data_IF_541798480171
#
_entry.id   IF_541798480171
#
_cell.length_a   1.000
_cell.length_b   1.000
_cell.length_c   1.000
_cell.angle_alpha   90.00
_cell.angle_beta   90.00
_cell.angle_gamma   90.00
#
_symmetry.space_group_name_H-M   'P 1'
#
loop_
_entity.id
_entity.type
_entity.pdbx_description
1 polymer ?
#
# COMPACT_ATOMS: atom_id res chain seq x y z
N UNK A 1 -19.17 -51.27 18.53
CA UNK A 1 -19.52 -50.37 17.40
C UNK A 1 -18.72 -48.74 17.75
N UNK A 2 -19.18 -48.62 18.77
CA UNK A 2 -18.97 -46.55 19.20
C UNK A 2 -17.31 -46.29 18.96
N UNK A 3 -16.36 -46.89 19.54
CA UNK A 3 -15.21 -46.79 19.32
C UNK A 3 -14.57 -46.67 18.24
N UNK A 4 -15.06 -47.66 17.50
CA UNK A 4 -14.68 -47.19 16.11
C UNK A 4 -14.94 -46.34 15.23
N UNK A 5 -16.53 -45.39 15.17
CA UNK A 5 -16.71 -44.31 14.99
C UNK A 5 -16.14 -42.99 15.63
N UNK A 6 -15.48 -43.11 16.70
CA UNK A 6 -14.69 -41.89 16.78
C UNK A 6 -13.21 -42.08 16.51
N UNK A 7 -12.79 -42.95 16.34
CA UNK A 7 -11.52 -43.28 15.42
C UNK A 7 -11.24 -42.62 14.61
N UNK A 8 -12.26 -43.19 13.45
CA UNK A 8 -12.77 -42.46 11.92
C UNK A 8 -12.72 -40.57 12.20
N UNK A 9 -13.67 -40.31 13.06
CA UNK A 9 -14.09 -39.08 13.27
C UNK A 9 -12.69 -38.12 13.74
N UNK A 10 -11.83 -38.66 14.46
CA UNK A 10 -10.04 -38.40 14.66
C UNK A 10 -9.23 -38.24 13.81
N UNK A 11 -9.45 -39.09 12.58
CA UNK A 11 -8.74 -39.07 11.86
C UNK A 11 -9.49 -38.39 10.98
N UNK A 12 -10.40 -38.32 10.29
CA UNK A 12 -10.86 -37.15 9.30
C UNK A 12 -10.11 -35.72 9.82
N UNK A 13 -10.61 -35.37 11.24
CA UNK A 13 -10.19 -34.38 11.54
C UNK A 13 -8.72 -33.73 11.71
N UNK A 14 -8.03 -34.54 11.75
CA UNK A 14 -6.46 -34.26 11.71
C UNK A 14 -6.05 -34.23 9.76
N UNK A 15 -7.14 -35.20 9.12
CA UNK A 15 -6.59 -35.23 7.64
C UNK A 15 -6.93 -33.36 7.26
N UNK A 16 -8.51 -32.99 7.99
CA UNK A 16 -8.96 -31.56 7.20
C UNK A 16 -7.72 -30.48 7.76
N UNK A 17 -7.25 -30.67 8.88
CA UNK A 17 -6.73 -29.95 9.70
C UNK A 17 -4.87 -29.76 8.44
N UNK A 18 -4.31 -30.87 8.42
CA UNK A 18 -3.21 -30.99 7.99
C UNK A 18 -3.69 -30.94 5.90
N UNK A 19 -4.77 -31.08 5.34
CA UNK A 19 -4.66 -30.55 4.21
C UNK A 19 -4.75 -28.75 4.18
N UNK A 20 -5.65 -28.41 4.87
CA UNK A 20 -5.60 -27.26 5.14
C UNK A 20 -4.29 -26.25 5.78
N UNK A 21 -3.40 -26.82 6.53
CA UNK A 21 -1.92 -26.10 6.82
C UNK A 21 -1.22 -26.75 5.58
N UNK A 22 -1.48 -27.69 4.85
CA UNK A 22 -0.56 -27.96 3.77
C UNK A 22 -1.13 -26.91 2.30
N UNK A 23 -2.25 -26.89 2.48
CA UNK A 23 -2.51 -25.54 1.41
C UNK A 23 -2.42 -24.27 1.82
N UNK A 24 -2.14 -23.92 2.88
CA UNK A 24 -1.76 -23.07 3.57
C UNK A 24 0.02 -22.73 3.00
N UNK A 25 0.31 -23.82 3.18
CA UNK A 25 2.07 -23.82 2.74
C UNK A 25 2.16 -23.89 1.47
N UNK A 26 1.23 -24.61 0.64
CA UNK A 26 1.57 -24.15 -0.71
C UNK A 26 1.95 -22.42 -0.97
N UNK A 27 2.93 -22.37 -1.06
CA UNK A 27 3.05 -21.34 -1.78
C UNK A 27 2.74 -20.91 -2.87
N UNK A 28 1.92 -20.30 -3.56
CA UNK A 28 1.24 -20.48 -4.84
C UNK A 28 2.76 -20.16 -5.46
N UNK A 29 2.65 -21.41 -6.50
CA UNK A 29 3.89 -21.29 -7.13
C UNK A 29 3.57 -20.21 -8.11
N UNK A 30 4.60 -19.17 -8.27
CA UNK A 30 4.56 -18.06 -8.78
C UNK A 30 4.94 -18.67 -10.40
N UNK A 31 3.90 -17.60 -11.27
CA UNK A 31 4.17 -18.19 -12.62
C UNK A 31 5.37 -17.64 -13.30
N UNK A 32 6.25 -18.42 -13.88
CA UNK A 32 7.44 -18.34 -14.16
C UNK A 32 7.62 -17.15 -14.64
N UNK A 33 8.25 -16.39 -14.04
CA UNK A 33 9.16 -14.35 -13.91
C UNK A 33 9.36 -14.60 -15.88
N UNK A 34 8.70 -14.32 -16.21
CA UNK A 34 8.98 -13.39 -17.84
C UNK A 34 10.29 -12.57 -17.47
N UNK A 35 11.57 -13.14 -17.92
CA UNK A 35 13.15 -12.84 -17.43
C UNK A 35 12.97 -11.78 -18.23
N UNK A 36 12.45 -10.39 -18.11
CA UNK A 36 12.64 -9.13 -18.88
C UNK A 36 14.42 -9.02 -18.32
N UNK A 37 14.55 -8.59 -19.73
CA UNK A 37 16.28 -8.74 -19.62
C UNK A 37 16.58 -7.21 -18.53
N UNK A 38 17.80 -8.02 -17.39
CA UNK A 38 18.28 -6.45 -16.85
C UNK A 38 18.74 -5.32 -18.03
N UNK A 39 18.44 -4.03 -17.53
CA UNK A 39 18.90 -2.97 -18.13
C UNK A 39 20.13 -3.09 -18.21
N UNK A 40 21.18 -2.62 -19.19
CA UNK A 40 22.30 -2.49 -19.04
C UNK A 40 23.08 -1.82 -18.00
N UNK A 41 24.26 -1.82 -17.68
CA UNK A 41 25.01 -1.52 -16.57
C UNK A 41 24.82 -0.43 -16.17
N UNK A 42 25.93 0.63 -17.00
CA UNK A 42 25.74 1.76 -17.11
C UNK A 42 23.89 2.43 -16.97
N UNK A 43 23.04 1.99 -17.42
CA UNK A 43 21.51 2.60 -17.34
C UNK A 43 20.95 2.07 -15.41
N UNK A 44 21.57 0.77 -14.92
CA UNK A 44 20.85 0.47 -13.86
C UNK A 44 22.03 1.50 -12.62
N UNK A 45 23.48 1.53 -12.69
CA UNK A 45 24.69 2.01 -11.95
C UNK A 45 23.71 3.80 -12.11
N UNK A 46 23.08 4.63 -13.02
CA UNK A 46 22.50 5.73 -13.11
C UNK A 46 21.03 6.26 -12.34
N UNK A 47 20.71 4.84 -12.48
CA UNK A 47 18.97 4.34 -11.62
C UNK A 47 19.50 4.41 -10.26
N UNK A 48 20.35 3.65 -9.98
CA UNK A 48 21.21 3.27 -8.34
C UNK A 48 21.41 4.83 -7.88
N UNK A 49 22.38 5.54 -8.71
CA UNK A 49 22.62 6.93 -8.13
C UNK A 49 21.44 7.88 -7.81
N UNK A 50 20.24 7.59 -8.79
CA UNK A 50 19.11 8.58 -8.93
C UNK A 50 18.33 8.12 -7.52
N UNK A 51 18.24 6.84 -6.89
CA UNK A 51 17.70 6.37 -5.85
C UNK A 51 18.22 6.35 -4.68
N UNK A 52 19.61 7.21 -5.19
CA UNK A 52 20.11 7.54 -3.80
C UNK A 52 19.78 9.27 -3.47
N UNK A 53 20.07 9.95 -4.40
CA UNK A 53 19.99 11.79 -4.47
C UNK A 53 18.54 11.41 -4.64
N UNK A 54 17.51 11.33 -5.30
CA UNK A 54 16.34 11.71 -5.07
C UNK A 54 15.50 10.93 -4.63
N UNK A 55 14.84 11.03 -3.05
CA UNK A 55 14.00 10.42 -2.30
C UNK A 55 12.50 10.26 -3.08
N UNK A 56 12.21 11.43 -3.73
CA UNK A 56 10.92 11.47 -4.28
C UNK A 56 10.76 10.69 -5.46
N UNK A 57 11.63 10.20 -6.31
CA UNK A 57 12.16 8.88 -7.24
C UNK A 57 12.23 7.48 -7.03
N UNK A 58 13.28 7.54 -5.82
CA UNK A 58 13.14 6.31 -4.77
C UNK A 58 12.36 6.01 -4.39
N UNK A 59 10.88 6.78 -4.26
CA UNK A 59 9.45 6.08 -3.08
C UNK A 59 8.44 5.88 -4.57
N UNK A 60 8.66 6.80 -5.69
CA UNK A 60 7.82 5.94 -6.75
C UNK A 60 8.35 4.43 -6.97
N UNK A 61 9.70 4.54 -7.22
CA UNK A 61 10.61 3.43 -7.37
C UNK A 61 10.16 1.88 -5.94
N UNK A 62 9.89 2.45 -5.43
CA UNK A 62 9.60 1.42 -4.32
C UNK A 62 8.63 0.87 -4.19
N UNK A 63 7.60 2.13 -4.40
CA UNK A 63 6.47 1.66 -4.63
C UNK A 63 5.92 0.60 -5.85
N UNK A 64 6.57 0.87 -6.68
CA UNK A 64 5.87 -0.22 -7.84
C UNK A 64 6.88 -1.53 -7.41
N UNK A 65 7.56 -1.17 -6.84
CA UNK A 65 8.38 -2.66 -6.44
C UNK A 65 7.75 -3.59 -5.71
N UNK A 66 7.46 -2.81 -4.84
CA UNK A 66 6.52 -3.52 -3.52
C UNK A 66 5.23 -3.97 -4.10
N UNK A 67 4.88 -2.72 -5.13
CA UNK A 67 3.45 -3.55 -5.65
C UNK A 67 3.64 -4.45 -6.58
N UNK A 68 4.43 -4.47 -7.15
CA UNK A 68 4.43 -5.86 -8.29
C UNK A 68 5.17 -7.17 -7.55
N UNK A 69 6.05 -6.95 -6.24
CA UNK A 69 6.25 -8.30 -5.69
C UNK A 69 5.36 -8.98 -5.31
N UNK A 70 3.98 -7.67 -4.89
CA UNK A 70 2.94 -8.15 -3.67
C UNK A 70 1.91 -8.66 -5.09
N UNK A 71 1.55 -8.31 -5.69
CA UNK A 71 0.54 -8.68 -6.58
C UNK A 71 0.85 -9.95 -7.29
N UNK A 72 2.41 -10.70 -7.52
CA UNK A 72 3.01 -11.84 -8.24
C UNK A 72 2.92 -12.76 -6.68
N UNK A 73 3.04 -12.40 -5.43
CA UNK A 73 3.33 -13.28 -3.98
C UNK A 73 1.72 -13.01 -3.24
N UNK A 74 0.59 -12.15 -3.63
CA UNK A 74 -0.53 -12.43 -3.02
C UNK A 74 -1.40 -12.12 -4.16
N UNK A 75 -1.79 -12.82 -5.56
CA UNK A 75 -2.31 -12.26 -6.24
C UNK A 75 -4.23 -12.13 -5.68
N UNK A 76 -4.91 -12.85 -4.85
CA UNK A 76 -5.56 -12.40 -4.82
C UNK A 76 -6.19 -10.72 -3.61
N UNK A 77 -5.02 -10.34 -3.38
CA UNK A 77 -4.72 -8.73 -3.24
C UNK A 77 -4.37 -7.78 -4.21
N UNK A 78 -4.80 -8.55 -5.55
CA UNK A 78 -3.55 -7.96 -6.71
C UNK A 78 -4.28 -6.58 -6.85
N UNK A 79 -3.41 -5.53 -7.13
CA UNK A 79 -3.87 -4.01 -7.14
C UNK A 79 -4.35 -3.29 -6.14
N UNK A 80 -4.25 -4.32 -5.14
CA UNK A 80 -4.89 -3.08 -3.35
C UNK A 80 -3.70 -1.67 -3.12
N UNK A 81 -2.47 -1.92 -3.24
CA UNK A 81 -1.82 -0.83 -2.66
C UNK A 81 -2.18 0.35 -3.92
N UNK A 82 -2.39 -0.02 -5.13
CA UNK A 82 -3.05 0.58 -6.52
C UNK A 82 -3.90 1.56 -5.86
N UNK A 83 -5.26 1.10 -6.00
CA UNK A 83 -6.45 1.62 -5.21
C UNK A 83 -6.19 2.11 -3.97
N UNK A 84 -5.35 2.00 -3.52
CA UNK A 84 -4.95 2.90 -1.85
C UNK A 84 -4.36 4.02 -2.31
N UNK A 85 -3.07 3.71 -2.76
CA UNK A 85 -2.83 4.91 -3.54
C UNK A 85 -3.46 5.99 -4.28
N UNK A 86 -4.22 5.48 -4.71
CA UNK A 86 -5.12 6.54 -5.79
C UNK A 86 -6.72 6.82 -4.40
N UNK A 87 -6.91 6.35 -3.38
CA UNK A 87 -7.36 6.77 -2.00
C UNK A 87 -6.56 8.28 -1.45
N UNK A 88 -5.75 7.73 -1.08
CA UNK A 88 -5.15 8.75 -0.59
C UNK A 88 -4.05 9.83 -1.81
N UNK A 89 -4.75 9.76 -3.29
CA UNK A 89 -4.14 10.77 -3.80
C UNK A 89 -2.97 11.27 -3.87
N UNK A 90 -1.66 10.10 -3.67
CA UNK A 90 -0.23 10.07 -3.58
C UNK A 90 0.51 10.36 -4.90
N UNK A 91 1.26 11.13 -5.36
CA UNK A 91 1.82 11.39 -6.16
C UNK A 91 2.72 10.16 -6.82
N UNK A 92 1.85 9.36 -6.79
CA UNK A 92 2.82 8.13 -7.24
C UNK A 92 3.20 8.48 -8.90
N UNK A 93 4.07 7.57 -9.57
CA UNK A 93 4.75 8.23 -10.73
C UNK A 93 5.06 9.33 -11.18
N UNK A 94 4.95 10.38 -10.09
CA UNK A 94 5.10 11.85 -10.44
C UNK A 94 6.70 12.33 -10.85
N UNK A 95 7.65 11.82 -9.65
CA UNK A 95 9.38 11.97 -10.00
C UNK A 95 9.67 10.78 -11.00
N UNK A 96 9.07 9.44 -11.47
CA UNK A 96 9.81 8.70 -12.31
C UNK A 96 9.36 9.54 -13.89
N UNK A 97 8.09 9.97 -14.08
CA UNK A 97 7.95 10.58 -15.11
C UNK A 97 8.80 12.22 -15.20
N UNK A 98 9.00 12.86 -14.32
CA UNK A 98 9.97 13.62 -14.13
C UNK A 98 11.19 13.60 -14.52
N UNK A 99 11.84 12.29 -14.17
CA UNK A 99 13.28 11.65 -14.67
C UNK A 99 13.24 11.45 -15.98
N UNK A 100 11.90 10.41 -16.54
CA UNK A 100 12.32 10.16 -17.58
C UNK A 100 11.85 11.20 -18.74
N UNK A 101 10.98 12.12 -18.45
CA UNK A 101 11.32 13.56 -19.13
C UNK A 101 12.50 14.26 -19.64
N UNK A 102 13.15 14.61 -18.39
CA UNK A 102 14.74 14.74 -18.08
C UNK A 102 15.61 13.89 -19.26
N UNK A 103 15.66 12.69 -18.85
CA UNK A 103 16.30 11.82 -19.31
C UNK A 103 15.59 10.66 -19.71
N UNK A 104 15.07 11.01 -20.93
CA UNK A 104 14.44 9.89 -21.92
C UNK A 104 15.01 8.92 -22.48
N UNK A 105 16.20 8.26 -22.46
CA UNK A 105 17.19 7.31 -22.63
C UNK A 105 17.07 5.93 -21.31
N UNK A 106 16.41 6.66 -19.87
CA UNK A 106 16.39 6.00 -18.82
C UNK A 106 14.65 5.62 -18.81
N UNK A 107 13.62 5.75 -19.62
CA UNK A 107 12.05 5.55 -19.65
C UNK A 107 11.89 3.90 -19.32
N UNK A 108 12.47 3.07 -20.50
CA UNK A 108 12.50 1.90 -20.71
C UNK A 108 13.29 1.01 -19.21
N UNK A 109 14.78 1.24 -19.12
CA UNK A 109 15.30 1.00 -18.44
C UNK A 109 14.84 1.04 -17.38
N UNK A 110 14.16 2.15 -17.03
CA UNK A 110 13.57 2.16 -15.05
C UNK A 110 12.47 1.30 -14.97
N UNK A 111 11.73 0.80 -16.04
CA UNK A 111 10.53 -0.05 -15.62
C UNK A 111 11.31 -1.77 -16.45
N UNK A 112 12.50 -1.95 -16.90
CA UNK A 112 13.14 -2.81 -16.70
C UNK A 112 14.10 -3.43 -15.38
N UNK A 113 14.46 -2.28 -14.86
CA UNK A 113 15.14 -2.83 -13.56
C UNK A 113 14.26 -3.12 -12.22
N UNK A 114 12.68 -2.49 -12.55
CA UNK A 114 11.86 -3.12 -11.77
C UNK A 114 11.41 -4.11 -11.81
N UNK A 115 11.57 -4.37 -13.02
CA UNK A 115 10.64 -5.80 -13.14
C UNK A 115 11.72 -6.41 -13.04
N UNK A 116 12.91 -6.95 -13.17
CA UNK A 116 14.01 -7.05 -12.82
C UNK A 116 14.25 -7.79 -11.71
N UNK A 117 13.99 -6.17 -10.66
CA UNK A 117 14.37 -6.56 -9.25
C UNK A 117 13.71 -7.06 -8.77
N UNK A 118 12.01 -6.92 -8.92
CA UNK A 118 10.98 -7.45 -8.52
C UNK A 118 10.39 -9.37 -8.75
N UNK A 119 10.89 -9.54 -9.99
CA UNK A 119 11.57 -10.96 -10.51
C UNK A 119 12.62 -11.66 -9.50
N UNK A 120 13.61 -11.07 -8.82
CA UNK A 120 14.27 -11.47 -8.61
C UNK A 120 14.16 -11.51 -7.20
N UNK A 121 13.68 -11.00 -6.70
CA UNK A 121 12.61 -10.76 -4.92
C UNK A 121 11.73 -12.53 -4.67
N UNK A 122 12.61 -13.11 -3.27
CA UNK A 122 11.44 -13.91 -3.85
C UNK A 122 10.70 -13.62 -2.53
N UNK A 123 9.48 -14.10 -2.70
CA UNK A 123 7.99 -13.88 -1.48
C UNK A 123 8.39 -14.17 -0.07
N UNK A 124 7.84 -13.06 0.71
CA UNK A 124 8.77 -12.97 1.94
C UNK A 124 9.75 -12.73 2.35
N UNK A 125 10.28 -12.81 1.27
CA UNK A 125 11.76 -12.14 1.71
C UNK A 125 11.91 -10.09 1.82
N UNK A 126 12.16 -10.22 2.38
CA UNK A 126 12.51 -8.22 2.42
C UNK A 126 13.12 -8.00 1.02
N UNK A 127 12.38 -6.87 0.39
CA UNK A 127 13.06 -6.24 -0.93
C UNK A 127 14.18 -5.32 -0.70
N UNK A 128 15.36 -5.82 -0.82
CA UNK A 128 16.37 -5.14 -0.69
C UNK A 128 16.65 -3.71 -1.68
N UNK A 129 16.36 -2.53 -1.08
CA UNK A 129 16.37 -1.36 -1.75
C UNK A 129 17.69 -0.57 -1.97
N UNK A 130 18.54 -0.16 -2.84
CA UNK A 130 19.91 0.43 -3.09
C UNK A 130 19.81 1.92 -2.22
N UNK A 131 20.38 1.91 -1.72
CA UNK A 131 20.83 3.95 -1.38
C UNK A 131 22.00 4.51 -2.01
N UNK A 132 21.97 5.89 -1.24
CA UNK A 132 23.36 6.54 -1.53
C UNK A 132 24.81 5.78 -1.05
N UNK A 133 25.80 5.64 -1.65
CA UNK A 133 27.13 5.27 -1.21
C UNK A 133 26.92 3.71 -1.32
N UNK A 134 26.21 3.16 -2.02
CA UNK A 134 26.58 1.60 -2.01
C UNK A 134 25.96 0.93 -0.51
N UNK A 135 25.05 1.77 0.00
CA UNK A 135 23.96 1.07 0.62
C UNK A 135 22.90 0.80 0.48
N UNK A 136 22.04 -0.15 1.27
CA UNK A 136 20.66 -1.44 1.11
C UNK A 136 20.18 -0.64 1.88
N UNK A 137 18.96 -0.64 1.78
CA UNK A 137 17.71 -0.84 2.65
C UNK A 137 16.58 -1.87 2.67
N UNK A 138 16.71 -2.47 3.51
CA UNK A 138 15.79 -4.17 3.77
C UNK A 138 14.25 -3.32 3.64
N UNK A 139 13.18 -3.68 2.97
CA UNK A 139 11.88 -3.06 3.22
C UNK A 139 11.13 -5.03 2.91
N UNK A 140 10.65 -4.95 4.34
CA UNK A 140 9.73 -6.09 4.38
C UNK A 140 8.08 -5.15 3.27
N UNK A 141 7.66 -5.88 2.82
CA UNK A 141 6.41 -5.64 2.05
C UNK A 141 4.95 -5.48 2.74
N UNK A 142 5.23 -6.88 3.27
CA UNK A 142 4.17 -7.12 4.24
C UNK A 142 3.61 -6.10 5.34
N UNK A 143 4.91 -5.42 5.98
CA UNK A 143 5.15 -4.45 6.81
C UNK A 143 4.77 -3.38 5.98
N UNK A 144 5.01 -2.73 4.89
CA UNK A 144 4.76 -1.82 3.96
C UNK A 144 3.78 -1.31 3.85
N UNK A 145 2.91 -2.44 2.86
CA UNK A 145 1.83 -3.07 3.02
C UNK A 145 0.29 -2.52 3.87
N UNK A 146 1.19 -3.50 5.27
CA UNK A 146 -0.11 -3.00 6.92
C UNK A 146 0.02 -1.24 6.90
N UNK A 147 1.47 -0.94 6.37
CA UNK A 147 1.86 0.58 6.96
C UNK A 147 1.38 1.59 5.97
N UNK A 148 0.51 1.12 4.66
CA UNK A 148 0.54 2.18 3.65
C UNK A 148 -0.82 2.59 3.46
N UNK A 149 -0.91 4.16 3.55
CA UNK A 149 -0.41 4.93 2.43
C UNK A 149 0.85 5.56 3.16
N UNK A 150 1.29 6.16 4.33
CA UNK A 150 2.12 6.53 4.92
C UNK A 150 3.57 6.13 4.58
N UNK A 151 3.77 4.71 4.33
CA UNK A 151 5.29 3.89 4.08
C UNK A 151 5.37 4.12 2.93
N UNK A 152 4.68 4.68 2.04
CA UNK A 152 5.09 5.50 0.65
C UNK A 152 6.75 6.62 0.73
N UNK A 153 6.32 7.42 1.89
CA UNK A 153 6.93 8.52 2.33
C UNK A 153 7.82 8.24 3.93
N UNK A 154 7.81 6.92 4.43
CA UNK A 154 8.63 6.35 5.48
C UNK A 154 8.67 4.83 5.40
N UNK A 155 9.08 4.17 4.47
CA UNK A 155 9.30 2.56 3.95
C UNK A 155 9.77 1.85 5.08
N UNK A 156 10.14 2.20 5.76
CA UNK A 156 10.82 1.38 7.45
C UNK A 156 9.64 1.70 8.41
N UNK A 157 8.42 1.78 7.98
CA UNK A 157 7.13 2.72 9.75
C UNK A 157 7.08 0.99 9.96
N UNK A 158 6.96 0.78 11.04
CA UNK A 158 6.71 -0.07 12.04
C UNK A 158 4.99 -0.02 12.34
N UNK A 159 4.96 0.89 12.78
CA UNK A 159 3.34 0.98 13.48
C UNK A 159 2.62 1.79 12.62
N UNK A 160 1.07 0.73 12.22
CA UNK A 160 0.11 0.41 11.74
C UNK A 160 -0.63 2.16 11.55
N UNK A 161 -0.92 2.87 10.90
CA UNK A 161 -1.47 4.19 10.82
C UNK A 161 -2.69 4.13 12.32
N UNK A 162 -2.84 5.03 13.31
CA UNK A 162 -3.98 4.53 13.63
C UNK A 162 -4.98 5.19 13.49
N UNK A 163 -5.23 6.15 12.12
CA UNK A 163 -6.53 6.60 11.64
C UNK A 163 -7.34 5.16 11.60
N UNK A 164 -6.65 4.21 10.82
CA UNK A 164 -7.51 3.41 10.42
C UNK A 164 -7.97 2.42 11.83
N UNK A 165 -7.73 1.84 12.61
CA UNK A 165 -7.77 1.49 13.70
C UNK A 165 -7.78 -0.10 13.79
N UNK A 166 -7.05 -0.48 12.51
CA UNK A 166 -6.37 -1.93 12.63
C UNK A 166 -7.20 -2.52 11.10
N UNK A 167 -7.88 -1.56 10.69
CA UNK A 167 -8.06 -1.74 9.25
C UNK A 167 -7.69 -2.38 8.25
N UNK A 168 -7.37 -3.95 7.68
CA UNK A 168 -7.11 -4.26 6.89
C UNK A 168 -6.55 -3.86 5.70
N UNK A 169 -5.44 -3.51 4.09
CA UNK A 169 -5.40 -2.66 3.16
C UNK A 169 -6.24 -2.99 2.07
N UNK A 170 -7.15 -4.31 2.46
CA UNK A 170 -8.40 -4.48 1.29
C UNK A 170 -9.60 -3.94 2.12
N UNK A 171 -9.76 -3.47 3.11
CA UNK A 171 -10.80 -3.09 3.65
C UNK A 171 -10.63 -1.29 3.37
N UNK A 172 -9.43 -0.76 3.81
CA UNK A 172 -9.41 0.67 3.71
C UNK A 172 -8.64 0.91 1.89
N UNK A 173 -8.48 0.03 1.17
CA UNK A 173 -8.70 0.45 -0.33
C UNK A 173 -10.52 0.39 -0.96
N UNK A 174 -11.05 -0.79 -0.31
CA UNK A 174 -12.15 -0.63 -0.51
C UNK A 174 -13.07 0.71 -0.04
N UNK A 175 -12.70 1.05 0.93
CA UNK A 175 -13.34 2.44 1.52
C UNK A 175 -13.68 3.86 0.46
N UNK A 176 -14.45 4.48 0.39
CA UNK A 176 -14.03 5.29 -0.59
C UNK A 176 -14.18 6.89 -0.13
N UNK A 177 -14.78 6.82 1.48
CA UNK A 177 -14.23 7.64 2.10
C UNK A 177 -12.90 8.41 2.54
N UNK A 178 -12.02 7.07 2.13
CA UNK A 178 -10.57 7.73 2.10
C UNK A 178 -10.10 8.51 1.14
N UNK A 179 -10.54 8.78 0.09
CA UNK A 179 -10.74 9.58 -0.96
C UNK A 179 -10.68 11.19 -0.40
N UNK A 180 -12.10 11.24 0.48
CA UNK A 180 -12.48 12.22 1.11
C UNK A 180 -11.61 13.06 1.76
N UNK A 181 -11.34 11.75 2.78
CA UNK A 181 -10.09 11.73 4.21
C UNK A 181 -9.27 12.69 3.49
N UNK A 182 -8.02 12.07 2.53
CA UNK A 182 -6.80 12.55 1.64
C UNK A 182 -7.09 13.95 1.30
N UNK A 183 -8.01 13.89 0.20
CA UNK A 183 -8.44 14.81 -0.23
C UNK A 183 -8.35 16.38 0.78
N UNK A 184 -8.71 16.19 1.64
CA UNK A 184 -9.37 17.31 2.62
C UNK A 184 -7.72 17.21 3.97
N UNK A 185 -7.33 16.31 4.33
CA UNK A 185 -5.65 16.06 5.20
C UNK A 185 -4.77 15.47 4.06
N UNK A 186 -4.13 15.80 3.48
CA UNK A 186 -3.64 14.91 2.89
C UNK A 186 -2.43 14.50 3.35
N UNK A 187 -1.37 13.98 3.22
CA UNK A 187 0.36 13.09 3.68
C UNK A 187 0.78 13.75 2.90
N UNK A 188 1.91 13.68 3.56
CA UNK A 188 3.26 14.53 3.45
C UNK A 188 3.32 15.84 4.25
N UNK A 189 4.48 16.71 3.96
CA UNK A 189 4.63 17.73 4.36
C UNK A 189 4.47 18.61 5.34
N UNK A 190 4.02 17.76 6.29
CA UNK A 190 3.71 18.02 8.18
C UNK A 190 4.42 17.77 9.01
N UNK A 191 4.32 19.08 9.99
CA UNK A 191 5.26 18.61 11.42
C UNK A 191 4.77 17.53 11.91
N UNK A 192 5.77 16.70 12.56
CA UNK A 192 5.64 15.58 13.41
C UNK A 192 4.57 15.77 14.49
N UNK A 193 4.84 17.05 15.09
CA UNK A 193 3.94 17.14 16.25
C UNK A 193 2.05 17.18 15.97
N UNK A 194 2.10 17.20 14.66
CA UNK A 194 0.60 17.56 14.43
C UNK A 194 0.34 16.40 13.98
N UNK A 195 1.15 14.89 13.88
CA UNK A 195 0.73 13.57 13.15
C UNK A 195 -0.26 12.68 14.08
N UNK A 196 -0.81 13.03 15.28
CA UNK A 196 -1.57 12.25 16.13
C UNK A 196 -2.77 13.10 16.36
N UNK A 197 -2.61 14.51 15.95
CA UNK A 197 -4.34 15.64 15.52
C UNK A 197 -4.56 14.98 14.17
N UNK A 198 -3.83 15.04 13.60
CA UNK A 198 -4.04 14.71 11.90
C UNK A 198 -4.84 13.72 11.38
N UNK A 199 -4.09 12.50 12.65
CA UNK A 199 -4.65 11.01 12.14
C UNK A 199 -6.06 10.98 12.93
N UNK A 200 -6.39 11.75 13.97
CA UNK A 200 -7.66 11.38 14.70
C UNK A 200 -8.98 12.51 14.14
N UNK A 201 -8.11 13.44 13.64
CA UNK A 201 -8.83 14.44 12.86
C UNK A 201 -9.39 13.53 11.00
N UNK A 202 -8.55 12.55 10.68
CA UNK A 202 -8.62 11.66 9.37
C UNK A 202 -9.48 10.82 9.56
N UNK A 203 -9.69 9.98 10.99
CA UNK A 203 -10.40 8.85 11.54
C UNK A 203 -12.13 9.63 11.19
N UNK A 204 -12.15 10.91 12.12
CA UNK A 204 -13.39 11.73 12.19
C UNK A 204 -13.50 11.97 11.41
N UNK A 205 -13.13 12.62 10.10
CA UNK A 205 -14.02 12.74 8.84
C UNK A 205 -14.33 11.68 7.66
N UNK A 206 -13.53 10.35 8.19
CA UNK A 206 -13.94 9.18 7.51
C UNK A 206 -15.17 8.58 8.57
N UNK A 207 -15.39 9.21 9.43
CA UNK A 207 -16.57 8.82 10.44
C UNK A 207 -17.67 9.25 9.79
N UNK A 208 -17.84 10.48 9.49
CA UNK A 208 -18.73 11.49 9.15
C UNK A 208 -19.41 11.14 7.53
N UNK A 209 -18.32 10.91 6.68
CA UNK A 209 -18.41 10.27 4.98
C UNK A 209 -19.32 9.19 5.44
N UNK A 210 -18.61 7.94 6.17
CA UNK A 210 -19.50 6.81 6.24
C UNK A 210 -20.83 7.07 6.75
N UNK A 211 -20.73 7.31 7.66
CA UNK A 211 -22.36 8.12 8.45
C UNK A 211 -23.48 8.19 7.39
N UNK A 212 -22.79 9.36 6.92
CA UNK A 212 -23.36 9.99 5.72
C UNK A 212 -23.91 8.62 4.34
N UNK A 213 -22.91 8.11 4.01
CA UNK A 213 -23.12 7.24 3.07
C UNK A 213 -24.35 6.33 3.86
N UNK A 214 -24.06 5.51 4.76
CA UNK A 214 -25.36 4.91 5.45
C UNK A 214 -26.36 5.31 5.55
N UNK A 215 -26.49 6.88 5.47
CA UNK A 215 -28.24 7.91 5.64
C UNK A 215 -28.56 7.75 4.46
N UNK A 216 -27.68 7.99 3.16
CA UNK A 216 -28.50 8.30 1.83
C UNK A 216 -28.57 6.34 1.23
N UNK A 217 -27.54 5.89 1.33
CA UNK A 217 -27.65 4.51 0.45
C UNK A 217 -27.72 3.22 1.36
N UNK A 218 -27.64 3.46 3.10
CA UNK A 218 -28.17 2.16 3.62
C UNK A 218 -26.89 1.26 4.61
N UNK A 219 -25.51 1.45 3.55
CA UNK A 219 -24.48 1.03 3.68
C UNK A 219 -23.44 2.14 3.15
N UNK A 220 -21.98 1.20 3.36
CA UNK A 220 -20.73 2.30 2.92
C UNK A 220 -20.26 2.50 1.59
N UNK A 221 -20.99 0.69 0.96
CA UNK A 221 -20.53 0.68 -0.64
C UNK A 221 -21.07 1.20 -1.32
N UNK A 222 -22.13 2.59 -1.13
CA UNK A 222 -22.42 3.79 -1.90
C UNK A 222 -21.64 4.89 -2.41
N UNK A 223 -21.96 5.18 -3.87
CA UNK A 223 -21.14 5.83 -4.85
C UNK A 223 -21.02 7.67 -3.63
N UNK A 224 -20.23 8.34 -3.92
CA UNK A 224 -19.76 9.45 -3.30
C UNK A 224 -20.24 10.45 -4.32
N UNK A 225 -22.12 10.88 -4.44
CA UNK A 225 -22.39 11.22 -4.97
C UNK A 225 -22.74 13.01 -4.32
N UNK A 226 -23.50 13.74 -5.60
CA UNK A 226 -23.40 14.95 -4.89
C UNK A 226 -24.38 15.59 -3.18
N UNK A 227 -25.21 14.63 -3.01
CA UNK A 227 -26.16 14.37 -1.68
C UNK A 227 -25.08 13.82 -0.69
N UNK A 228 -24.48 13.30 -1.03
CA UNK A 228 -23.47 13.07 0.10
C UNK A 228 -22.56 13.72 0.28
N UNK A 229 -21.91 14.85 -0.87
CA UNK A 229 -20.60 15.23 -0.65
C UNK A 229 -22.07 16.42 0.16
N UNK A 230 -22.95 16.95 -0.12
CA UNK A 230 -23.88 18.23 0.65
C UNK A 230 -23.80 17.44 1.90
N UNK A 231 -24.51 16.39 2.33
CA UNK A 231 -24.79 16.38 3.86
C UNK A 231 -23.50 16.25 4.70
N UNK A 232 -22.25 15.86 4.31
CA UNK A 232 -21.45 16.08 5.13
C UNK A 232 -20.68 17.55 5.26
N UNK A 233 -20.71 17.98 4.03
CA UNK A 233 -19.91 19.19 4.00
C UNK A 233 -19.06 19.90 5.42
N UNK A 234 -20.50 20.52 5.77
CA UNK A 234 -20.80 21.74 6.70
C UNK A 234 -19.68 20.89 7.86
N UNK A 235 -20.62 19.42 8.78
CA UNK A 235 -19.38 18.94 9.68
C UNK A 235 -17.87 18.68 9.15
N UNK A 236 -17.18 17.76 8.24
CA UNK A 236 -16.01 17.98 7.51
C UNK A 236 -15.31 19.30 7.94
N UNK A 237 -15.49 20.35 7.53
CA UNK A 237 -15.23 22.04 7.08
C UNK A 237 -15.08 21.70 8.88
N UNK A 238 -15.90 22.13 9.92
CA UNK A 238 -15.66 22.25 11.19
C UNK A 238 -14.79 21.24 11.78
N UNK A 239 -14.22 19.47 11.18
CA UNK A 239 -13.70 18.90 11.85
C UNK A 239 -12.06 19.17 11.42
N UNK A 240 -12.23 19.99 10.26
CA UNK A 240 -10.51 20.35 9.76
C UNK A 240 -10.28 21.53 10.49
N UNK A 241 -11.12 22.62 11.02
CA UNK A 241 -11.45 23.76 11.31
C UNK A 241 -10.70 23.64 12.84
N UNK A 242 -11.16 22.95 13.59
CA UNK A 242 -10.84 22.38 15.02
C UNK A 242 -9.21 22.12 15.28
N UNK A 243 -8.30 21.92 14.34
CA UNK A 243 -7.10 21.64 14.22
C UNK A 243 -6.50 22.96 14.29
N UNK A 244 -4.93 23.15 15.15
CA UNK A 244 -3.82 23.82 14.91
C UNK A 244 -3.63 24.57 13.12
N UNK A 245 -3.60 25.74 13.21
CA UNK A 245 -3.40 25.76 11.78
C UNK A 245 -2.14 25.29 11.32
N UNK A 246 -0.98 25.04 12.09
CA UNK A 246 -0.12 24.52 11.17
C UNK A 246 -0.13 23.09 11.24
N UNK A 247 -1.58 22.26 11.76
CA UNK A 247 -1.70 21.11 11.38
C UNK A 247 -2.91 20.67 10.67
N UNK A 248 -3.98 22.15 10.05
CA UNK A 248 -4.55 21.87 9.08
C UNK A 248 -3.93 21.05 7.78
#
# INVERSE_FOLDING_TARGET
MRWRWLMAAGVLLIAVVLLAWWQRQRAAIAPPAVAFPAPASDASQRIEQRLGDDHAFRNDVLFLLAATVRDRCQPAQAGLLARMANRASLPVLASVSAVTQQEPSLDRPIYQYIQHRADATPCGQPLQMPLAGGRSMAVDIEQYARTFPDSYFDPQRSSEPRDFGGRSLQQRAGNACNSVVYSVLPLGGTDWRCSSLRANARARVRGLCEDELRRQHGGIGGELDAAVGQGMQSAVVSAIAALPGDCR
#
